data_IF_922746383898
#
_entry.id   IF_922746383898
#
_cell.length_a   1.000
_cell.length_b   1.000
_cell.length_c   1.000
_cell.angle_alpha   90.00
_cell.angle_beta   90.00
_cell.angle_gamma   90.00
#
_symmetry.space_group_name_H-M   'P 1'
#
loop_
_entity.id
_entity.type
_entity.pdbx_description
1 polymer ?
#
# COMPACT_ATOMS: atom_id res chain seq x y z
N UNK A 1 -15.12 -16.17 -1.82
CA UNK A 1 -14.96 -15.48 -0.69
C UNK A 1 -13.80 -14.50 -0.82
N UNK A 2 -12.59 -14.74 -1.67
CA UNK A 2 -12.00 -13.98 -1.87
C UNK A 2 -12.27 -12.94 -2.39
N UNK A 3 -13.00 -12.39 -3.54
CA UNK A 3 -13.30 -10.83 -3.76
C UNK A 3 -14.17 -10.42 -3.03
N UNK A 4 -14.59 -10.85 -2.24
CA UNK A 4 -15.05 -9.67 -0.94
C UNK A 4 -14.60 -9.12 -0.01
N UNK A 5 -13.34 -10.26 0.05
CA UNK A 5 -12.02 -9.51 0.59
C UNK A 5 -11.29 -8.38 0.02
N UNK A 6 -11.07 -8.75 -1.07
CA UNK A 6 -10.24 -8.02 -1.84
C UNK A 6 -11.08 -6.67 -1.95
N UNK A 7 -12.29 -7.06 -2.55
CA UNK A 7 -12.98 -5.17 -2.29
C UNK A 7 -12.89 -4.59 -0.91
N UNK A 8 -13.17 -5.15 -0.40
CA UNK A 8 -13.70 -4.91 1.24
C UNK A 8 -11.87 -3.75 2.03
N UNK A 9 -10.88 -4.75 1.26
CA UNK A 9 -9.55 -4.23 1.77
C UNK A 9 -9.31 -3.19 1.05
N UNK A 10 -9.71 -3.25 -0.37
CA UNK A 10 -9.42 -2.35 -1.62
C UNK A 10 -9.97 -0.84 -0.90
N UNK A 11 -11.23 -0.81 -0.38
CA UNK A 11 -12.01 0.56 0.04
C UNK A 11 -11.69 0.81 1.26
N UNK A 12 -10.67 -0.08 2.34
CA UNK A 12 -10.12 0.21 3.19
C UNK A 12 -8.72 1.22 3.11
N UNK A 13 -7.91 0.40 2.10
CA UNK A 13 -7.02 1.13 1.20
C UNK A 13 -7.17 2.62 0.78
N UNK A 14 -8.05 2.62 0.04
CA UNK A 14 -8.85 4.08 -0.43
C UNK A 14 -8.66 4.66 0.71
N UNK A 15 -9.43 4.71 1.73
CA UNK A 15 -9.86 5.53 2.94
C UNK A 15 -8.94 6.33 3.39
N UNK A 16 -7.87 5.06 3.82
CA UNK A 16 -6.54 5.62 3.90
C UNK A 16 -5.85 6.38 3.18
N UNK A 17 -6.09 6.49 1.85
CA UNK A 17 -4.97 7.07 1.17
C UNK A 17 -5.76 8.50 1.12
N UNK A 18 -7.12 8.57 1.15
CA UNK A 18 -7.76 9.94 1.23
C UNK A 18 -7.65 10.53 2.40
N UNK A 19 -7.14 9.82 3.34
CA UNK A 19 -6.88 10.46 4.75
C UNK A 19 -5.64 11.50 4.68
N UNK A 20 -4.38 10.89 3.95
CA UNK A 20 -3.41 10.52 3.57
C UNK A 20 -3.19 11.77 2.89
N UNK A 21 -4.18 12.48 2.33
CA UNK A 21 -3.92 13.68 1.42
C UNK A 21 -4.55 14.94 2.55
N UNK A 22 -5.25 14.39 3.09
CA UNK A 22 -6.05 15.39 4.14
C UNK A 22 -4.92 15.70 5.75
N UNK A 23 -4.71 14.86 5.85
CA UNK A 23 -3.48 14.47 6.93
C UNK A 23 -2.25 14.12 6.74
N UNK A 24 -1.09 14.35 5.90
CA UNK A 24 -0.10 13.80 5.37
C UNK A 24 1.12 13.40 6.58
N UNK A 25 0.97 14.32 7.80
CA UNK A 25 1.98 13.62 9.07
C UNK A 25 1.38 12.69 9.94
N UNK A 26 -0.14 12.87 9.85
CA UNK A 26 -0.43 11.56 10.90
C UNK A 26 -0.21 10.42 10.18
N UNK A 27 -0.95 10.23 8.72
CA UNK A 27 -0.93 9.16 8.09
C UNK A 27 0.74 8.78 7.45
N UNK A 28 1.72 8.97 7.97
CA UNK A 28 2.82 8.76 7.59
C UNK A 28 2.99 7.61 8.58
N UNK A 29 2.48 8.23 10.09
CA UNK A 29 3.05 7.31 10.94
C UNK A 29 2.47 6.44 11.49
N UNK A 30 1.06 5.75 10.33
CA UNK A 30 0.21 4.56 10.55
C UNK A 30 0.45 3.40 8.86
N UNK A 31 0.84 4.66 8.31
CA UNK A 31 1.36 4.22 6.70
C UNK A 31 1.96 2.63 6.99
N UNK A 32 3.24 2.34 7.36
CA UNK A 32 3.65 1.49 8.03
C UNK A 32 2.58 -0.02 8.24
N UNK A 33 1.67 -0.16 9.33
CA UNK A 33 0.51 -0.18 9.61
C UNK A 33 -0.50 -0.58 8.46
N UNK A 34 -0.83 0.55 7.56
CA UNK A 34 -1.78 0.70 6.42
C UNK A 34 -1.36 -0.19 5.52
N UNK A 35 0.10 0.39 4.91
CA UNK A 35 0.91 -0.58 3.73
C UNK A 35 0.48 -2.42 3.91
N UNK A 36 0.16 -2.90 5.40
CA UNK A 36 -0.24 -4.73 5.35
C UNK A 36 -1.45 -4.33 4.47
N UNK A 37 -2.18 -3.50 4.42
CA UNK A 37 -3.66 -3.77 3.70
C UNK A 37 -3.46 -4.44 2.04
N UNK A 38 -2.30 -3.39 1.53
CA UNK A 38 -1.77 -3.29 -0.11
C UNK A 38 -1.25 -4.64 -0.17
N UNK A 39 -0.25 -5.02 0.85
CA UNK A 39 0.19 -6.23 0.55
C UNK A 39 -0.51 -7.35 0.84
N UNK A 40 -1.75 -7.41 1.46
CA UNK A 40 -2.58 -8.74 1.62
C UNK A 40 -3.30 -8.42 0.14
N UNK A 41 -3.77 -7.21 -0.55
CA UNK A 41 -4.45 -7.12 -2.00
C UNK A 41 -3.16 -7.91 -2.56
N UNK A 42 -2.00 -7.49 -2.45
CA UNK A 42 -1.21 -8.32 -3.82
C UNK A 42 -1.03 -9.72 -3.75
N UNK A 43 -1.32 -9.97 -2.54
CA UNK A 43 -0.85 -11.65 -2.10
C UNK A 43 -2.27 -12.25 -3.08
N UNK A 44 -3.06 -11.88 -2.60
CA UNK A 44 -4.53 -12.27 -2.71
C UNK A 44 -5.02 -12.47 -4.39
N UNK A 45 -4.44 -11.43 -4.75
CA UNK A 45 -4.36 -10.98 -6.44
C UNK A 45 -3.55 -12.49 -6.94
N UNK A 46 -2.23 -12.29 -6.44
CA UNK A 46 -1.27 -13.52 -6.97
C UNK A 46 -1.83 -14.87 -6.57
N UNK A 47 -2.44 -15.39 -5.45
CA UNK A 47 -2.98 -16.31 -5.38
C UNK A 47 -4.74 -16.57 -6.63
N UNK A 48 -5.21 -15.53 -7.08
CA UNK A 48 -6.19 -15.61 -7.74
C UNK A 48 -5.61 -15.72 -9.31
N UNK A 49 -4.15 -15.21 -9.47
CA UNK A 49 -3.62 -15.08 -10.62
C UNK A 49 -4.21 -14.14 -11.90
N UNK A 50 -4.98 -13.04 -10.60
CA UNK A 50 -5.46 -11.67 -11.15
C UNK A 50 -5.21 -10.64 -11.24
N UNK A 51 -5.12 -9.71 -12.22
CA UNK A 51 -4.54 -8.66 -12.51
C UNK A 51 -5.31 -7.57 -11.41
N UNK A 52 -4.48 -6.62 -11.04
CA UNK A 52 -4.85 -5.75 -10.96
C UNK A 52 -5.76 -4.77 -11.36
N UNK A 53 -7.20 -4.51 -10.53
CA UNK A 53 -8.28 -4.10 -11.23
C UNK A 53 -7.73 -2.30 -11.60
N UNK A 54 -8.71 -1.79 -12.42
CA UNK A 54 -8.22 -0.53 -12.68
C UNK A 54 -8.68 0.51 -11.40
N UNK A 55 -9.30 0.17 -10.13
CA UNK A 55 -9.24 1.02 -8.99
C UNK A 55 -7.80 0.72 -8.08
N UNK A 56 -7.64 -0.35 -7.90
CA UNK A 56 -6.25 -0.87 -7.39
C UNK A 56 -5.18 0.04 -8.38
N UNK A 57 -5.22 0.25 -9.46
CA UNK A 57 -4.04 0.82 -10.31
C UNK A 57 -4.08 2.47 -9.98
N UNK A 58 -5.46 2.59 -9.74
CA UNK A 58 -5.48 4.24 -9.32
C UNK A 58 -5.52 4.78 -8.18
N UNK A 59 -5.26 3.48 -6.77
CA UNK A 59 -5.25 4.18 -5.85
C UNK A 59 -2.92 3.99 -5.67
N UNK A 60 -2.86 3.30 -6.29
CA UNK A 60 -1.14 3.23 -6.66
C UNK A 60 -0.82 3.92 -7.40
N UNK A 61 -1.51 4.54 -7.97
CA UNK A 61 -0.73 6.20 -8.61
C UNK A 61 -0.97 7.50 -7.53
N UNK A 62 -2.18 7.40 -7.14
CA UNK A 62 -2.09 8.45 -5.58
C UNK A 62 -1.46 7.70 -4.85
N UNK A 63 -1.08 7.05 -4.35
CA UNK A 63 0.14 6.36 -3.36
C UNK A 63 0.98 7.39 -3.85
N UNK A 64 1.90 7.05 -5.32
CA UNK A 64 2.67 7.21 -5.89
C UNK A 64 3.10 8.94 -5.93
N UNK A 65 2.31 10.08 -5.89
CA UNK A 65 2.27 10.95 -5.93
C UNK A 65 3.06 11.32 -4.48
N UNK A 66 2.25 10.88 -3.01
CA UNK A 66 2.38 11.65 -1.89
C UNK A 66 3.12 10.54 -1.19
N UNK A 67 3.98 9.49 -1.95
CA UNK A 67 5.46 8.50 -1.97
C UNK A 67 6.42 8.85 -1.89
N UNK A 68 7.67 8.64 -0.69
CA UNK A 68 8.91 9.27 -1.00
C UNK A 68 9.65 8.15 -0.46
N UNK A 69 10.60 7.38 -1.64
CA UNK A 69 11.49 5.75 -1.47
C UNK A 69 12.30 6.24 -0.79
N UNK A 70 12.45 4.75 -0.06
CA UNK A 70 13.62 5.40 0.95
C UNK A 70 13.83 3.65 2.06
N UNK A 71 14.14 3.66 3.34
CA UNK A 71 14.31 2.25 3.61
C UNK A 71 12.76 1.23 3.77
N UNK A 72 13.21 0.30 3.76
CA UNK A 72 11.79 -0.81 4.12
C UNK A 72 11.78 -0.28 5.22
N UNK A 73 10.08 -0.58 5.52
CA UNK A 73 9.24 0.19 6.29
C UNK A 73 9.00 -0.82 7.76
N UNK A 74 9.38 -2.37 7.09
CA UNK A 74 8.94 -3.73 8.32
C UNK A 74 10.20 -3.86 8.38
N UNK A 75 10.03 -5.21 9.26
CA UNK A 75 11.27 -5.79 9.80
C UNK A 75 11.83 -6.56 8.87
N UNK A 76 13.61 -5.86 8.83
CA UNK A 76 14.95 -6.36 8.03
C UNK A 76 14.35 -7.88 7.25
N UNK A 77 14.54 -8.68 8.69
CA UNK A 77 14.47 -10.13 8.35
C UNK A 77 12.98 -10.62 7.41
N UNK A 78 12.02 -9.30 6.73
CA UNK A 78 11.24 -9.79 5.77
C UNK A 78 11.79 -9.17 4.63
N UNK A 79 12.75 -8.11 4.35
CA UNK A 79 13.07 -7.70 2.95
C UNK A 79 13.06 -8.36 1.86
N UNK A 80 13.82 -9.64 2.57
CA UNK A 80 14.37 -10.57 1.31
C UNK A 80 13.01 -11.22 0.45
N UNK A 81 11.79 -11.30 1.61
CA UNK A 81 10.49 -11.76 0.91
C UNK A 81 9.99 -10.77 -0.17
N UNK A 82 10.01 -9.76 0.32
CA UNK A 82 9.40 -8.70 -0.54
C UNK A 82 10.30 -7.58 -1.09
N UNK A 83 10.55 -8.50 -2.66
CA UNK A 83 11.10 -7.53 -3.60
C UNK A 83 10.20 -6.12 -3.56
N UNK A 84 11.44 -5.26 -3.71
CA UNK A 84 11.24 -3.44 -4.07
C UNK A 84 10.47 -3.42 -5.43
N UNK A 85 10.67 -4.37 -6.64
CA UNK A 85 9.80 -4.29 -7.66
C UNK A 85 8.47 -4.50 -7.50
N UNK A 86 8.08 -5.26 -6.69
CA UNK A 86 6.52 -5.93 -6.24
C UNK A 86 6.08 -5.06 -5.52
N UNK A 87 6.85 -4.60 -4.13
CA UNK A 87 6.22 -4.10 -3.08
C UNK A 87 7.16 -2.75 -2.98
N UNK A 88 7.25 -1.98 -3.99
CA UNK A 88 8.14 -0.63 -4.11
C UNK A 88 7.23 0.36 -2.57
N UNK A 89 5.72 -0.05 -2.50
CA UNK A 89 5.05 0.57 -1.34
C UNK A 89 5.87 0.39 -0.11
N UNK A 90 6.64 -0.19 0.32
CA UNK A 90 7.33 -0.73 2.09
C UNK A 90 8.69 -0.49 1.87
N UNK A 91 9.01 0.55 0.71
CA UNK A 91 10.59 0.78 0.44
C UNK A 91 10.18 2.25 0.41
N UNK A 92 9.87 3.02 1.79
CA UNK A 92 9.39 4.52 1.78
C UNK A 92 8.03 4.80 2.62
N UNK A 93 8.19 5.94 2.75
CA UNK A 93 6.96 6.50 3.48
C UNK A 93 6.32 7.49 2.62
N UNK A 94 4.90 7.80 3.20
CA UNK A 94 4.47 9.39 2.89
C UNK A 94 5.30 10.42 2.98
N UNK A 95 5.07 11.17 1.82
CA UNK A 95 5.50 12.96 2.24
C UNK A 95 5.19 13.45 3.29
N UNK A 96 5.55 14.29 4.31
CA UNK A 96 5.03 14.77 5.16
C UNK A 96 4.94 16.47 4.83
N UNK A 97 5.56 16.70 3.45
CA UNK A 97 5.72 17.98 3.52
C UNK A 97 4.49 19.16 3.24
N UNK A 98 4.28 19.64 4.27
CA UNK A 98 2.79 20.61 4.19
C UNK A 98 3.98 21.79 3.64
#
# INVERSE_FOLDING_TARGET
KTSREVRARSELWKNFLAEARHAPAESARQYPYQARLRVILSLLLDDLRASPSDELTALDAELRRMFRSGAFIWDPALEWVFSQESFWFLYGTLNTQE
#
